data_IF_160321711705
#
_entry.id   IF_160321711705
#
_cell.length_a   1.000
_cell.length_b   1.000
_cell.length_c   1.000
_cell.angle_alpha   90.00
_cell.angle_beta   90.00
_cell.angle_gamma   90.00
#
_symmetry.space_group_name_H-M   'P 1'
#
loop_
_entity.id
_entity.type
_entity.pdbx_description
1 polymer ?
#
# COMPACT_ATOMS: atom_id res chain seq x y z
N UNK A 1 6.81 -19.27 14.10
CA UNK A 1 8.32 -18.80 13.50
C UNK A 1 9.18 -18.00 14.21
N UNK A 2 10.37 -18.02 13.98
CA UNK A 2 11.16 -16.59 14.53
C UNK A 2 11.00 -16.16 13.53
N UNK A 3 12.04 -14.51 13.99
CA UNK A 3 12.11 -13.76 13.17
C UNK A 3 13.44 -14.11 12.17
N UNK A 4 13.68 -13.83 10.92
CA UNK A 4 14.67 -13.73 10.62
C UNK A 4 15.17 -12.64 9.97
N UNK A 5 16.41 -11.84 10.02
CA UNK A 5 17.05 -10.52 10.02
C UNK A 5 18.39 -11.12 9.68
N UNK A 6 18.41 -10.69 8.52
CA UNK A 6 19.77 -10.93 7.35
C UNK A 6 20.87 -9.89 8.12
N UNK A 7 22.21 -10.47 8.88
CA UNK A 7 23.07 -10.16 8.89
C UNK A 7 23.92 -8.62 8.30
N UNK A 8 23.30 -8.56 6.79
CA UNK A 8 24.23 -7.48 6.30
C UNK A 8 22.55 -6.47 6.05
N UNK A 9 21.62 -6.57 6.86
CA UNK A 9 20.73 -5.33 6.97
C UNK A 9 21.12 -4.30 7.65
N UNK A 10 20.53 -2.96 7.55
CA UNK A 10 20.82 -1.74 8.85
C UNK A 10 19.42 -1.33 8.97
N UNK A 11 19.42 -1.82 10.33
CA UNK A 11 18.22 -1.42 11.34
C UNK A 11 18.24 -0.42 12.12
N UNK A 12 17.19 0.56 12.03
CA UNK A 12 17.22 1.61 12.64
C UNK A 12 15.79 1.12 13.59
N UNK A 13 14.94 2.53 14.12
CA UNK A 13 14.16 2.54 14.82
C UNK A 13 12.69 1.89 14.31
N UNK A 14 13.18 0.89 14.59
CA UNK A 14 11.57 -0.38 13.99
C UNK A 14 10.85 -1.52 15.40
N UNK A 15 9.81 -1.14 15.08
CA UNK A 15 9.01 -2.12 16.09
C UNK A 15 8.42 -3.25 15.10
N UNK A 16 9.47 -4.81 15.42
CA UNK A 16 8.77 -5.88 15.10
C UNK A 16 7.84 -6.84 15.64
N UNK A 17 6.82 -7.42 14.66
CA UNK A 17 5.81 -8.37 15.26
C UNK A 17 6.43 -9.66 14.79
N UNK A 18 5.72 -11.11 14.94
CA UNK A 18 6.24 -12.43 14.82
C UNK A 18 6.72 -12.48 13.08
N UNK A 19 7.30 -13.79 13.15
CA UNK A 19 7.59 -14.16 11.47
C UNK A 19 7.99 -13.38 10.79
N UNK A 20 8.63 -12.38 10.87
CA UNK A 20 9.28 -11.51 9.76
C UNK A 20 10.40 -11.98 9.23
N UNK A 21 10.64 -11.72 8.06
CA UNK A 21 11.74 -12.13 7.26
C UNK A 21 12.12 -10.61 6.61
N UNK A 22 13.91 -10.43 6.89
CA UNK A 22 14.09 -8.65 6.51
C UNK A 22 15.55 -9.91 5.43
N UNK A 23 15.40 -9.41 4.24
CA UNK A 23 16.75 -9.92 3.01
C UNK A 23 17.92 -9.13 2.98
N UNK A 24 18.80 -9.11 2.05
CA UNK A 24 20.09 -8.43 2.47
C UNK A 24 20.23 -7.48 2.17
N UNK A 25 21.12 -6.47 2.40
CA UNK A 25 21.33 -5.35 2.39
C UNK A 25 20.34 -4.52 2.53
N UNK A 26 19.17 -4.85 2.89
CA UNK A 26 17.98 -3.41 3.55
C UNK A 26 18.18 -3.11 4.33
N UNK A 27 17.78 -1.22 4.21
CA UNK A 27 18.07 -0.38 4.94
C UNK A 27 16.51 0.08 5.65
N UNK A 28 15.84 -0.46 6.36
CA UNK A 28 14.66 0.02 7.09
C UNK A 28 14.34 0.91 8.19
N UNK A 29 13.53 1.72 8.63
CA UNK A 29 13.72 2.26 10.17
C UNK A 29 14.67 3.39 9.98
N UNK A 30 15.20 3.36 9.22
CA UNK A 30 16.35 4.44 9.08
C UNK A 30 15.97 5.88 9.00
N UNK A 31 16.71 7.09 8.88
CA UNK A 31 16.80 8.38 8.64
C UNK A 31 15.52 9.06 7.69
N UNK A 32 14.70 9.63 7.59
CA UNK A 32 14.10 9.72 6.95
C UNK A 32 14.54 10.92 5.85
N UNK A 33 14.31 10.64 4.62
CA UNK A 33 14.36 11.84 2.93
C UNK A 33 13.65 13.03 3.04
N UNK A 34 13.90 13.87 3.81
CA UNK A 34 12.89 15.21 3.84
C UNK A 34 13.51 16.20 3.99
N UNK A 35 13.11 17.36 2.98
CA UNK A 35 14.13 18.46 2.47
C UNK A 35 14.21 19.50 3.58
N UNK A 36 13.29 19.31 4.58
CA UNK A 36 13.34 20.22 5.45
C UNK A 36 13.95 20.06 6.70
N UNK A 37 15.07 18.77 6.48
CA UNK A 37 15.81 18.32 7.91
C UNK A 37 17.15 19.09 7.20
N UNK A 38 17.82 20.08 8.92
CA UNK A 38 18.86 20.57 8.88
C UNK A 38 20.19 19.13 9.44
N UNK A 39 21.19 19.34 9.06
CA UNK A 39 22.13 18.28 9.68
C UNK A 39 22.11 18.33 11.22
N UNK A 40 21.89 19.23 12.20
CA UNK A 40 21.11 19.20 13.35
C UNK A 40 20.00 17.99 13.76
N UNK A 41 19.07 18.37 12.53
CA UNK A 41 18.11 17.16 13.24
C UNK A 41 17.84 16.16 12.86
N UNK A 42 18.94 15.79 11.55
CA UNK A 42 19.31 14.34 11.27
C UNK A 42 20.26 13.61 12.45
N UNK A 43 21.08 14.93 13.11
CA UNK A 43 21.77 13.76 14.28
C UNK A 43 21.27 13.55 15.55
N UNK A 44 19.84 14.50 15.58
CA UNK A 44 19.25 14.43 16.57
C UNK A 44 18.92 13.18 16.93
N UNK A 45 18.37 12.27 15.80
CA UNK A 45 17.92 11.11 15.51
C UNK A 45 15.83 11.38 16.21
N UNK A 46 15.57 12.30 15.96
CA UNK A 46 14.00 12.70 16.95
C UNK A 46 12.99 12.16 15.69
N UNK A 47 13.07 10.67 15.20
CA UNK A 47 12.21 10.18 14.32
C UNK A 47 11.19 9.49 15.15
N UNK A 48 9.62 9.11 14.25
CA UNK A 48 8.99 7.73 15.16
C UNK A 48 9.57 6.70 14.50
N UNK A 49 8.96 5.91 14.72
CA UNK A 49 9.03 4.42 14.35
C UNK A 49 8.93 4.43 13.07
N UNK A 50 9.71 2.42 12.64
CA UNK A 50 8.99 1.58 11.91
C UNK A 50 8.59 1.18 12.39
N UNK A 51 6.73 0.21 11.77
CA UNK A 51 6.26 -0.59 13.06
C UNK A 51 5.92 -1.69 11.58
N UNK A 52 6.69 -2.86 11.80
CA UNK A 52 6.24 -4.09 11.07
C UNK A 52 5.69 -4.96 11.47
N UNK A 53 4.21 -5.33 11.11
CA UNK A 53 3.58 -6.55 11.89
C UNK A 53 3.85 -7.97 11.27
N UNK A 54 3.48 -8.77 12.03
CA UNK A 54 2.96 -10.01 11.72
C UNK A 54 3.10 -10.53 10.35
N UNK A 55 4.08 -11.49 10.05
CA UNK A 55 3.92 -12.53 9.11
C UNK A 55 4.46 -11.25 7.61
N UNK A 56 5.32 -10.06 7.89
CA UNK A 56 5.69 -9.57 6.71
C UNK A 56 7.02 -10.35 6.47
N UNK A 57 7.20 -10.09 5.15
CA UNK A 57 8.37 -9.96 4.18
C UNK A 57 8.78 -8.78 3.56
N UNK A 58 10.14 -8.70 3.96
CA UNK A 58 11.06 -7.97 2.78
C UNK A 58 12.17 -8.00 2.55
N UNK A 59 12.29 -8.16 1.36
CA UNK A 59 13.29 -8.55 0.54
C UNK A 59 14.74 -7.64 0.17
N UNK A 60 15.47 -8.21 -0.09
CA UNK A 60 17.17 -7.29 -0.72
C UNK A 60 16.83 -6.11 -0.95
N UNK A 61 17.90 -5.10 -0.75
CA UNK A 61 18.28 -4.42 -1.32
C UNK A 61 16.95 -2.93 -1.00
N UNK A 62 15.72 -3.27 -0.42
CA UNK A 62 14.68 -2.19 0.13
C UNK A 62 15.12 -1.26 0.88
N UNK A 63 14.53 -0.12 1.03
CA UNK A 63 14.88 1.24 1.49
C UNK A 63 13.56 1.44 2.37
N UNK A 64 13.53 1.81 3.41
CA UNK A 64 12.00 1.92 3.93
C UNK A 64 12.16 3.07 5.40
N UNK A 65 11.58 4.25 5.00
CA UNK A 65 11.85 5.33 5.94
C UNK A 65 11.40 5.05 7.34
N UNK A 66 12.26 5.62 8.13
CA UNK A 66 11.17 6.13 9.56
C UNK A 66 10.23 7.28 9.43
N UNK A 67 9.58 6.95 10.35
CA UNK A 67 8.24 8.16 10.23
C UNK A 67 9.05 9.83 10.35
N UNK A 68 8.25 10.93 10.23
CA UNK A 68 8.29 12.36 10.78
C UNK A 68 7.35 12.88 11.50
N UNK A 69 5.68 12.29 10.58
CA UNK A 69 4.64 13.36 11.38
C UNK A 69 3.68 11.87 12.02
N UNK A 70 3.90 10.40 11.73
CA UNK A 70 3.45 9.48 12.12
C UNK A 70 3.89 8.07 11.99
N UNK A 71 4.35 6.87 12.22
CA UNK A 71 4.99 5.62 12.44
C UNK A 71 4.65 5.56 11.00
N UNK A 72 5.34 4.87 10.47
CA UNK A 72 5.59 4.02 8.98
C UNK A 72 5.39 2.50 9.38
N UNK A 73 4.07 2.65 8.90
CA UNK A 73 3.54 0.73 8.94
C UNK A 73 3.45 -0.13 7.91
N UNK A 74 4.11 -1.59 7.69
CA UNK A 74 3.89 -2.32 6.88
C UNK A 74 2.96 -3.46 8.02
N UNK A 75 1.76 -3.75 7.31
CA UNK A 75 0.70 -4.24 8.04
C UNK A 75 0.51 -5.83 7.58
N UNK A 76 -0.11 -6.77 8.28
CA UNK A 76 0.25 -7.80 8.08
C UNK A 76 0.39 -8.88 7.10
N UNK A 77 0.64 -9.90 6.80
CA UNK A 77 0.99 -11.01 5.53
C UNK A 77 1.44 -10.14 4.58
N UNK A 78 2.02 -8.88 4.32
CA UNK A 78 2.75 -8.28 3.58
C UNK A 78 4.12 -8.34 2.74
N UNK A 79 3.81 -7.91 1.76
CA UNK A 79 5.26 -8.52 0.70
C UNK A 79 6.03 -7.18 0.08
N UNK A 80 7.62 -6.74 0.71
CA UNK A 80 7.81 -5.74 -0.08
C UNK A 80 8.91 -5.91 -0.68
N UNK A 81 9.13 -6.48 -2.13
CA UNK A 81 10.12 -6.80 -2.62
C UNK A 81 11.01 -5.84 -3.42
N UNK A 82 12.22 -6.71 -3.77
CA UNK A 82 14.30 -6.19 -3.28
C UNK A 82 13.92 -4.97 -4.25
N UNK A 83 14.24 -3.71 -3.75
CA UNK A 83 14.91 -2.45 -4.55
C UNK A 83 13.77 -1.81 -4.69
N UNK A 84 12.83 -2.07 -3.20
CA UNK A 84 11.56 -0.92 -3.29
C UNK A 84 11.96 0.04 -2.20
N UNK A 85 11.56 1.36 -2.31
CA UNK A 85 11.65 2.91 -1.33
C UNK A 85 10.48 2.69 -0.82
N UNK A 86 10.11 2.86 0.22
CA UNK A 86 9.01 3.41 0.99
C UNK A 86 9.46 5.11 1.86
N UNK A 87 8.66 5.65 1.54
CA UNK A 87 9.05 6.85 1.91
C UNK A 87 8.60 7.09 3.36
N UNK A 88 9.21 8.29 4.28
CA UNK A 88 8.55 8.73 5.39
C UNK A 88 7.34 8.33 5.85
N UNK A 89 6.20 8.04 6.32
CA UNK A 89 5.10 8.05 7.45
C UNK A 89 3.81 7.07 5.87
N UNK A 90 4.49 6.56 5.45
CA UNK A 90 3.67 5.60 4.90
C UNK A 90 3.43 4.36 5.11
N UNK A 91 1.96 4.36 5.23
CA UNK A 91 1.09 3.17 5.46
C UNK A 91 0.85 2.05 4.32
N UNK A 92 1.28 0.79 4.68
CA UNK A 92 0.64 -0.35 4.13
C UNK A 92 -0.33 -1.12 4.92
N UNK A 93 -1.44 -1.13 4.32
CA UNK A 93 -2.68 -2.25 4.84
C UNK A 93 -1.91 -3.90 4.97
N UNK A 94 -2.82 -4.21 5.15
CA UNK A 94 -2.75 -6.06 5.10
C UNK A 94 -2.75 -6.81 3.80
N UNK A 95 -2.15 -7.72 3.70
CA UNK A 95 -2.04 -8.62 2.31
C UNK A 95 -2.01 -7.64 1.46
N UNK A 96 -0.81 -6.76 1.02
CA UNK A 96 -0.75 -6.08 0.61
C UNK A 96 0.94 -6.77 -0.28
N UNK A 97 0.90 -6.60 -1.25
CA UNK A 97 2.25 -7.30 -2.42
C UNK A 97 3.09 -5.95 -2.91
N UNK A 98 3.86 -5.50 -2.56
CA UNK A 98 4.72 -4.59 -3.82
C UNK A 98 5.69 -5.01 -3.97
N UNK A 99 5.98 -5.11 -5.51
CA UNK A 99 6.86 -5.45 -6.29
C UNK A 99 7.57 -4.90 -6.88
N UNK A 100 9.02 -6.04 -7.01
CA UNK A 100 10.29 -4.97 -7.42
C UNK A 100 10.52 -3.76 -7.67
N UNK A 101 11.74 -2.70 -7.07
CA UNK A 101 11.71 -1.55 -7.68
C UNK A 101 10.88 -0.84 -7.82
N UNK A 102 9.80 -0.69 -6.87
CA UNK A 102 8.38 0.87 -6.28
C UNK A 102 9.05 1.45 -6.00
N UNK A 103 8.80 2.28 -5.88
CA UNK A 103 9.05 3.59 -5.54
C UNK A 103 7.69 4.55 -4.95
N UNK A 104 7.25 4.06 -3.83
CA UNK A 104 6.13 5.12 -2.57
C UNK A 104 6.51 6.41 -1.26
N UNK A 105 6.55 7.41 -2.38
CA UNK A 105 6.73 8.93 -1.65
C UNK A 105 6.03 8.94 -0.02
N UNK A 106 6.50 10.40 0.94
CA UNK A 106 6.01 10.19 1.84
C UNK A 106 4.52 10.15 2.15
N UNK A 107 3.88 9.86 3.00
CA UNK A 107 2.61 10.47 3.55
C UNK A 107 1.46 9.04 2.62
N UNK A 108 1.43 8.34 1.90
CA UNK A 108 1.13 7.16 0.83
C UNK A 108 0.59 6.27 1.91
N UNK A 109 -0.87 6.09 1.62
CA UNK A 109 -1.88 5.26 2.20
C UNK A 109 -1.84 4.07 1.36
N UNK A 110 -1.39 3.04 1.57
CA UNK A 110 -2.33 1.37 0.74
C UNK A 110 -3.25 0.91 2.14
N UNK A 111 -4.25 0.92 1.42
CA UNK A 111 -5.66 -0.09 2.02
C UNK A 111 -4.73 -1.25 1.62
N UNK A 112 -5.99 -2.01 2.45
CA UNK A 112 -5.83 -3.66 2.47
C UNK A 112 -6.01 -4.59 0.93
N UNK A 113 -5.17 -5.60 0.74
CA UNK A 113 -5.64 -6.26 -0.68
C UNK A 113 -5.02 -5.79 -1.76
N UNK A 114 -3.76 -4.22 -1.40
CA UNK A 114 -3.45 -3.70 -2.81
C UNK A 114 -2.03 -4.36 -3.31
N UNK A 115 -1.74 -4.36 -4.59
CA UNK A 115 -1.25 -4.83 -5.35
C UNK A 115 -0.40 -3.96 -6.30
N UNK A 116 1.12 -3.76 -5.94
CA UNK A 116 1.45 -2.92 -6.57
C UNK A 116 2.56 -2.93 -7.69
N UNK A 117 2.35 -2.79 -9.26
CA UNK A 117 3.15 -3.70 -10.16
C UNK A 117 4.62 -3.14 -10.00
N UNK A 118 5.65 -3.87 -10.45
CA UNK A 118 7.06 -3.57 -10.41
C UNK A 118 7.27 -2.04 -11.79
N UNK A 119 8.05 -1.67 -10.76
CA UNK A 119 8.84 -0.12 -10.94
C UNK A 119 7.43 0.89 -11.20
N UNK A 120 6.44 0.89 -10.32
CA UNK A 120 5.56 2.02 -10.31
C UNK A 120 6.00 2.70 -9.60
N UNK A 121 5.40 3.89 -9.79
CA UNK A 121 6.15 5.34 -8.81
C UNK A 121 4.73 5.99 -8.27
N UNK A 122 4.82 6.24 -6.76
CA UNK A 122 3.52 6.65 -6.17
C UNK A 122 3.46 7.60 -5.59
N UNK A 123 2.97 9.18 -5.57
CA UNK A 123 3.33 10.73 -5.51
C UNK A 123 3.08 10.88 -4.10
N UNK A 124 3.22 11.33 -3.56
CA UNK A 124 3.34 11.64 -1.99
C UNK A 124 1.80 11.94 -1.56
N UNK A 125 1.63 11.29 -0.08
CA UNK A 125 0.29 11.87 0.40
C UNK A 125 -0.89 10.78 -0.30
N UNK A 126 -0.85 10.09 -1.34
CA UNK A 126 -2.06 9.59 -1.59
C UNK A 126 -2.63 8.50 -0.88
N UNK A 127 -4.13 8.39 -1.41
CA UNK A 127 -4.56 6.74 -0.87
C UNK A 127 -4.69 6.18 -1.99
N UNK A 128 -3.99 4.45 -1.87
CA UNK A 128 -4.77 3.50 -2.53
C UNK A 128 -6.06 2.80 -2.41
N UNK A 129 -6.64 2.60 -2.65
CA UNK A 129 -7.97 2.09 -2.27
C UNK A 129 -8.02 0.66 -2.37
N UNK A 130 -8.90 -0.01 -1.48
CA UNK A 130 -8.54 -1.75 -0.84
C UNK A 130 -8.79 -2.69 -2.34
N UNK A 131 -7.86 -3.57 -2.58
CA UNK A 131 -7.96 -4.56 -3.66
C UNK A 131 -7.34 -3.89 -4.86
N UNK A 132 -7.29 -3.05 -4.90
CA UNK A 132 -6.52 -2.38 -6.72
C UNK A 132 -5.17 -2.70 -6.64
N UNK A 133 -5.08 -2.70 -8.09
CA UNK A 133 -3.55 -3.44 -8.68
C UNK A 133 -3.13 -1.75 -9.33
N UNK A 134 -1.92 -1.36 -9.01
CA UNK A 134 -1.42 -0.84 -9.70
C UNK A 134 -0.40 -1.65 -10.70
N UNK A 135 -0.39 -1.04 -11.92
CA UNK A 135 -0.07 -1.59 -12.91
C UNK A 135 1.73 -1.18 -12.77
N UNK A 136 2.59 -1.98 -13.75
CA UNK A 136 3.85 -2.65 -13.79
C UNK A 136 4.16 -0.45 -14.57
N UNK A 137 5.10 -0.15 -14.13
CA UNK A 137 5.51 1.16 -14.42
C UNK A 137 4.78 2.57 -14.43
N UNK A 138 3.55 2.13 -13.51
CA UNK A 138 2.84 3.28 -13.77
C UNK A 138 3.08 4.36 -12.70
N UNK A 139 2.88 5.77 -13.25
CA UNK A 139 3.12 6.77 -12.80
C UNK A 139 1.83 6.92 -11.56
N UNK A 140 1.96 7.37 -10.48
CA UNK A 140 -0.02 7.54 -9.93
C UNK A 140 0.22 8.86 -9.08
N UNK A 141 -0.49 9.94 -9.51
CA UNK A 141 -0.44 11.45 -9.00
C UNK A 141 -1.83 11.41 -8.93
N UNK A 142 -2.62 10.72 -8.62
CA UNK A 142 -3.93 11.06 -8.29
C UNK A 142 -4.56 9.73 -6.82
N UNK A 143 -5.36 10.09 -6.13
CA UNK A 143 -5.97 9.35 -4.56
C UNK A 143 -6.75 7.89 -5.93
N UNK A 144 -6.47 6.51 -5.49
CA UNK A 144 -6.98 5.45 -6.31
C UNK A 144 -8.21 4.92 -5.95
N UNK A 145 -9.30 4.79 -6.38
CA UNK A 145 -10.59 4.00 -5.81
C UNK A 145 -10.41 2.22 -5.57
N UNK A 146 -11.18 2.06 -4.96
CA UNK A 146 -10.75 0.76 -4.20
C UNK A 146 -11.23 -0.28 -5.39
N UNK A 147 -10.80 -1.60 -5.79
CA UNK A 147 -11.21 -2.75 -6.25
C UNK A 147 -10.75 -2.21 -8.28
N UNK A 148 -9.95 -0.98 -8.15
CA UNK A 148 -9.39 -0.85 -10.19
C UNK A 148 -8.20 -1.46 -10.46
N UNK A 149 -7.87 -1.31 -11.02
CA UNK A 149 -6.70 -1.35 -12.32
C UNK A 149 -6.23 -0.18 -12.67
N UNK A 150 -5.26 0.68 -12.10
CA UNK A 150 -4.90 1.60 -12.35
C UNK A 150 -3.25 1.58 -13.23
N UNK A 151 -3.24 2.24 -14.18
CA UNK A 151 -2.21 2.24 -14.95
C UNK A 151 -1.86 3.02 -16.07
N UNK A 152 -0.09 2.94 -16.61
CA UNK A 152 0.08 4.07 -17.56
C UNK A 152 0.75 5.42 -16.54
N UNK A 153 1.23 6.40 -17.93
CA UNK A 153 2.02 7.79 -17.25
C UNK A 153 1.09 8.88 -18.07
N UNK A 154 1.03 9.53 -17.46
CA UNK A 154 0.40 9.51 -16.03
C UNK A 154 -0.74 8.35 -15.34
N UNK A 155 -0.96 7.47 -14.63
CA UNK A 155 -1.62 6.23 -13.94
C UNK A 155 -3.37 6.48 -14.50
N UNK A 156 -4.21 6.13 -14.90
CA UNK A 156 -5.43 6.08 -15.05
C UNK A 156 -6.59 4.98 -14.62
N UNK A 157 -7.82 4.72 -14.58
CA UNK A 157 -8.61 3.56 -14.09
C UNK A 157 -9.04 3.04 -15.05
N UNK A 158 -8.18 2.00 -15.42
CA UNK A 158 -8.52 1.05 -16.62
C UNK A 158 -9.75 0.16 -16.44
N UNK A 159 -10.00 -0.63 -15.23
CA UNK A 159 -10.96 -1.40 -14.75
C UNK A 159 -10.78 -2.14 -14.21
N UNK A 160 -12.03 -2.66 -13.28
CA UNK A 160 -12.46 -3.39 -12.44
C UNK A 160 -11.63 -4.59 -12.15
N UNK A 161 -10.77 -4.35 -10.96
CA UNK A 161 -9.78 -6.14 -10.57
C UNK A 161 -10.69 -7.21 -10.45
N UNK A 162 -11.37 -7.49 -11.07
CA UNK A 162 -12.14 -8.59 -11.02
C UNK A 162 -11.66 -10.25 -10.71
N UNK A 163 -10.29 -10.09 -10.97
CA UNK A 163 -9.25 -11.21 -10.33
C UNK A 163 -9.14 -11.28 -9.11
N UNK A 164 -9.07 -10.46 -8.32
CA UNK A 164 -8.91 -10.41 -6.83
C UNK A 164 -10.00 -10.32 -6.30
N UNK A 165 -10.94 -9.84 -6.63
CA UNK A 165 -12.31 -9.71 -6.17
C UNK A 165 -12.96 -11.39 -6.10
N UNK A 166 -12.32 -12.01 -7.10
CA UNK A 166 -13.02 -13.15 -7.32
C UNK A 166 -12.06 -14.05 -6.52
N UNK A 167 -10.99 -14.15 -6.57
CA UNK A 167 -10.15 -14.60 -5.46
C UNK A 167 -10.41 -14.59 -4.19
N UNK A 168 -10.91 -13.61 -3.71
CA UNK A 168 -11.49 -13.05 -2.44
C UNK A 168 -12.71 -13.44 -2.06
N UNK A 169 -13.36 -14.11 -3.44
CA UNK A 169 -14.86 -14.96 -2.75
C UNK A 169 -15.84 -14.13 -3.20
N UNK A 170 -15.80 -12.84 -3.57
CA UNK A 170 -16.50 -11.85 -4.06
C UNK A 170 -18.12 -11.92 -4.95
N UNK A 171 -18.85 -11.85 -4.90
CA UNK A 171 -19.98 -12.27 -5.84
C UNK A 171 -20.08 -11.88 -7.02
N UNK A 172 -20.06 -12.32 -8.06
CA UNK A 172 -20.49 -11.97 -9.73
C UNK A 172 -21.25 -10.50 -9.58
N UNK A 173 -22.61 -10.48 -8.88
CA UNK A 173 -23.04 -9.46 -8.64
C UNK A 173 -23.14 -8.46 -8.12
N UNK A 174 -22.16 -8.17 -7.18
CA UNK A 174 -21.41 -7.25 -6.16
C UNK A 174 -20.26 -6.72 -7.56
N UNK A 175 -19.38 -8.24 -7.92
CA UNK A 175 -17.96 -7.36 -9.57
C UNK A 175 -19.35 -6.78 -10.07
N UNK A 176 -19.92 -7.03 -10.77
CA UNK A 176 -20.76 -6.17 -11.45
C UNK A 176 -21.21 -4.83 -11.12
N UNK A 177 -22.03 -4.62 -9.98
CA UNK A 177 -22.24 -3.21 -9.09
C UNK A 177 -20.83 -2.41 -9.01
N UNK A 178 -19.77 -2.89 -8.79
CA UNK A 178 -18.53 -2.02 -8.19
C UNK A 178 -18.40 -1.50 -9.76
N UNK A 179 -18.93 -2.10 -10.81
CA UNK A 179 -18.12 -1.97 -12.02
C UNK A 179 -18.85 -1.06 -12.30
N UNK A 180 -20.47 -0.97 -12.58
CA UNK A 180 -21.67 0.35 -12.65
C UNK A 180 -21.07 1.45 -12.35
N UNK A 181 -20.63 1.74 -10.86
CA UNK A 181 -20.51 2.73 -10.36
C UNK A 181 -18.80 3.33 -10.36
N UNK A 182 -18.01 2.23 -10.69
CA UNK A 182 -16.08 3.02 -10.69
C UNK A 182 -16.35 3.02 -12.44
N UNK A 183 -16.61 2.50 -13.54
CA UNK A 183 -16.44 2.72 -14.37
C UNK A 183 -17.47 3.30 -15.19
N UNK A 184 -18.74 3.31 -15.15
CA UNK A 184 -20.04 4.11 -15.89
C UNK A 184 -20.31 4.98 -15.24
N UNK A 185 -19.80 5.55 -13.83
CA UNK A 185 -20.56 6.66 -13.17
C UNK A 185 -22.25 6.45 -12.60
N UNK A 186 -22.63 5.13 -12.86
CA UNK A 186 -23.81 4.47 -11.77
C UNK A 186 -23.81 5.00 -10.25
N UNK A 187 -24.95 5.77 -9.82
CA UNK A 187 -25.33 6.21 -8.26
C UNK A 187 -25.45 4.31 -7.91
N UNK A 188 -24.75 5.20 -6.61
CA UNK A 188 -24.96 3.31 -5.52
C UNK A 188 -25.83 2.77 -5.23
N UNK A 189 -26.78 1.44 -5.70
CA UNK A 189 -28.05 1.39 -5.21
C UNK A 189 -28.07 0.21 -3.91
N UNK A 190 -28.93 0.31 -3.38
CA UNK A 190 -29.27 -1.28 -2.43
C UNK A 190 -29.56 -1.95 -2.87
N UNK A 191 -28.34 -3.38 -3.17
CA UNK A 191 -28.57 -4.85 -3.41
C UNK A 191 -28.43 -5.48 -2.51
N UNK A 192 -29.47 -6.80 -2.58
CA UNK A 192 -29.35 -7.65 -1.88
C UNK A 192 -28.26 -8.58 -1.69
N UNK A 193 -27.21 -8.53 -0.69
CA UNK A 193 -26.05 -9.12 -1.08
C UNK A 193 -25.64 -10.39 0.45
N UNK A 194 -25.01 -11.12 0.41
CA UNK A 194 -24.45 -12.01 1.19
C UNK A 194 -23.42 -11.46 2.43
N UNK A 195 -23.37 -12.02 3.42
CA UNK A 195 -22.70 -11.07 4.72
C UNK A 195 -21.22 -11.34 4.12
N UNK A 196 -20.82 -11.77 3.39
CA UNK A 196 -18.88 -12.04 2.88
C UNK A 196 -19.47 -10.55 2.03
N UNK A 197 -20.32 -9.90 1.45
CA UNK A 197 -20.47 -8.99 0.08
C UNK A 197 -20.92 -7.73 1.07
N UNK A 198 -20.94 -7.92 2.00
CA UNK A 198 -21.20 -6.51 2.73
C UNK A 198 -20.34 -6.13 3.16
N UNK A 199 -19.33 -6.42 3.73
CA UNK A 199 -17.02 -5.91 3.87
C UNK A 199 -17.42 -4.90 2.54
N UNK A 200 -17.24 -5.67 1.14
CA UNK A 200 -16.69 -5.00 0.07
C UNK A 200 -17.91 -4.13 -0.08
N UNK A 201 -19.17 -4.19 -0.14
CA UNK A 201 -20.25 -3.10 -0.26
C UNK A 201 -19.75 -1.42 0.27
N UNK A 202 -19.58 -1.92 1.45
CA UNK A 202 -18.73 -0.87 2.66
C UNK A 202 -17.68 0.01 2.64
N UNK A 203 -17.12 -0.59 1.98
CA UNK A 203 -16.06 -0.07 1.24
C UNK A 203 -16.03 0.74 -0.20
N UNK A 204 -16.89 0.26 -0.83
CA UNK A 204 -17.08 1.44 -2.02
C UNK A 204 -17.70 2.50 -1.86
N UNK A 205 -19.14 1.94 -0.93
CA UNK A 205 -20.03 3.38 -0.04
C UNK A 205 -19.25 4.11 0.04
N UNK A 206 -17.88 3.85 1.38
CA UNK A 206 -16.95 4.69 1.85
C UNK A 206 -16.43 5.54 1.00
N UNK A 207 -15.86 5.37 -0.07
CA UNK A 207 -14.88 5.78 -0.65
C UNK A 207 -16.20 6.95 -1.48
N UNK A 208 -17.03 6.47 -2.51
CA UNK A 208 -18.28 7.30 -2.61
C UNK A 208 -18.69 8.36 -1.99
N UNK A 209 -18.99 7.93 -0.76
CA UNK A 209 -19.86 9.18 0.10
C UNK A 209 -18.53 10.22 0.43
N UNK A 210 -16.97 9.71 0.62
CA UNK A 210 -15.80 11.00 0.59
C UNK A 210 -15.68 11.34 -0.70
N UNK A 211 -16.78 11.70 -1.95
CA UNK A 211 -16.65 12.55 -2.64
C UNK A 211 -15.39 12.30 -3.69
N UNK A 212 -14.98 10.99 -3.88
CA UNK A 212 -14.03 10.72 -4.67
C UNK A 212 -13.64 9.35 -5.69
N UNK A 213 -15.14 10.30 -6.62
CA UNK A 213 -15.46 9.62 -7.35
C UNK A 213 -14.92 10.38 -8.63
N UNK A 214 -14.30 11.03 -8.55
CA UNK A 214 -14.20 12.10 -10.28
C UNK A 214 -12.78 11.59 -10.35
#
# INVERSE_FOLDING_TARGET
>A
MKNYISPTAVIGKVKFGKNIYIGNNASIGTQPQYVGFSKKKLLENKFKNLHVDDNVVIMDLCHIDAGIKRNTKIGKNSMVMSGTYLGHDVHIGTNCNISPKVAIAGGVTLNNDVTVGMGATIHQGLTIGSCSMIGMGAAVINDVPPFVTYAGVPARKIKVNKIRLERLGVSRKLIDHIQEVLLEDMSLKRIKLSLKDKRYYQILEKWVNKGKVT
#
